data_IF_471328046321
#
_entry.id   IF_471328046321
#
_cell.length_a   1.000
_cell.length_b   1.000
_cell.length_c   1.000
_cell.angle_alpha   90.00
_cell.angle_beta   90.00
_cell.angle_gamma   90.00
#
_symmetry.space_group_name_H-M   'P 1'
#
loop_
_entity.id
_entity.type
_entity.pdbx_description
1 polymer ?
#
# COMPACT_ATOMS: atom_id res chain seq x y z
N UNK A 1 -1.76 -11.68 17.39
CA UNK A 1 -2.17 -11.23 16.12
C UNK A 1 -1.00 -11.02 15.07
N UNK A 2 -1.43 -11.44 14.25
CA UNK A 2 -0.77 -11.43 13.08
C UNK A 2 -0.16 -9.95 12.68
N UNK A 3 0.91 -9.67 11.92
CA UNK A 3 1.16 -8.17 11.76
C UNK A 3 1.74 -8.80 10.07
N UNK A 4 0.83 -7.82 9.58
CA UNK A 4 1.01 -7.55 7.68
C UNK A 4 2.10 -6.92 7.68
N UNK A 5 2.53 -6.58 6.90
CA UNK A 5 2.80 -5.48 5.78
C UNK A 5 1.83 -4.86 4.84
N UNK A 6 1.45 -3.39 5.42
CA UNK A 6 0.17 -2.88 4.61
C UNK A 6 0.86 -1.81 4.07
N UNK A 7 0.47 -0.93 2.76
CA UNK A 7 0.65 -0.38 1.96
C UNK A 7 -0.70 0.01 1.76
N UNK A 8 -0.98 1.53 1.94
CA UNK A 8 -2.84 2.15 1.69
C UNK A 8 -1.89 3.58 0.81
N UNK A 9 -3.25 3.27 0.04
CA UNK A 9 -2.91 4.66 -1.08
C UNK A 9 -4.01 5.58 -1.38
N UNK A 10 -3.64 6.78 -1.36
CA UNK A 10 -4.97 7.70 -1.56
C UNK A 10 -4.66 8.48 -2.95
N UNK A 11 -5.38 9.20 -3.16
CA UNK A 11 -5.70 10.00 -4.77
C UNK A 11 -4.94 11.16 -4.05
N UNK A 12 -4.35 11.88 -5.15
CA UNK A 12 -3.68 13.52 -4.83
C UNK A 12 -4.90 14.31 -5.77
N UNK A 13 -5.17 13.46 -6.85
CA UNK A 13 -6.18 14.46 -7.92
C UNK A 13 -7.25 14.82 -7.68
N UNK A 14 -8.30 15.66 -7.55
CA UNK A 14 -9.88 15.89 -7.51
C UNK A 14 -10.06 14.86 -8.39
N UNK A 15 -11.24 14.02 -8.33
CA UNK A 15 -12.14 13.39 -9.27
C UNK A 15 -13.53 14.15 -9.16
N UNK A 16 -13.61 14.39 -10.72
CA UNK A 16 -14.72 15.00 -10.77
C UNK A 16 -16.29 14.38 -10.75
N UNK A 17 -17.40 14.35 -10.07
CA UNK A 17 -18.49 13.65 -9.82
C UNK A 17 -19.76 14.58 -9.82
N UNK A 18 -20.34 14.38 -10.86
CA UNK A 18 -21.76 15.33 -11.71
C UNK A 18 -21.21 16.93 -11.36
N UNK A 19 -20.65 17.47 -11.72
CA UNK A 19 -19.64 18.49 -12.02
C UNK A 19 -18.81 19.01 -11.09
N UNK A 20 -18.41 17.91 -9.79
CA UNK A 20 -18.23 18.77 -8.36
C UNK A 20 -16.82 17.89 -8.41
N UNK A 21 -15.47 18.62 -7.99
CA UNK A 21 -14.22 18.75 -7.70
C UNK A 21 -14.02 17.83 -6.16
N UNK A 22 -13.73 16.56 -6.07
CA UNK A 22 -13.33 16.03 -4.69
C UNK A 22 -12.82 14.43 -4.83
N UNK A 23 -11.31 14.84 -3.88
CA UNK A 23 -11.22 13.75 -3.02
C UNK A 23 -11.86 12.66 -3.17
N UNK A 24 -12.15 11.57 -3.66
CA UNK A 24 -13.13 10.16 -3.04
C UNK A 24 -12.31 9.81 -1.32
N UNK A 25 -11.32 9.38 -1.81
CA UNK A 25 -10.53 8.52 -0.92
C UNK A 25 -9.56 9.75 -0.39
N UNK A 26 -9.26 10.48 0.67
CA UNK A 26 -8.27 11.86 0.84
C UNK A 26 -6.90 10.51 2.24
N UNK A 27 -5.91 11.24 2.52
CA UNK A 27 -5.21 10.05 2.98
C UNK A 27 -5.77 9.73 4.70
N UNK A 28 -6.28 10.88 5.24
CA UNK A 28 -6.58 10.28 6.58
C UNK A 28 -7.74 9.40 6.36
N UNK A 29 -8.75 9.51 5.22
CA UNK A 29 -9.97 8.36 5.22
C UNK A 29 -8.68 7.21 4.71
N UNK A 30 -7.71 7.11 4.22
CA UNK A 30 -7.29 5.91 3.71
C UNK A 30 -6.08 4.71 4.53
N UNK A 31 -5.99 5.96 5.59
CA UNK A 31 -4.84 5.22 7.01
C UNK A 31 -5.90 5.01 7.99
N UNK A 32 -5.41 3.50 8.54
CA UNK A 32 -6.23 3.39 9.88
C UNK A 32 -5.28 3.71 10.84
N UNK A 33 -5.67 4.99 11.84
CA UNK A 33 -5.35 4.87 13.06
C UNK A 33 -4.57 3.82 13.93
N UNK A 34 -3.44 3.64 14.40
CA UNK A 34 -2.75 2.76 15.37
C UNK A 34 -2.40 1.37 14.59
N UNK A 35 -2.44 1.72 13.25
CA UNK A 35 -2.00 0.47 12.52
C UNK A 35 -0.84 0.10 12.32
N UNK A 36 0.23 -0.71 12.94
CA UNK A 36 1.51 -0.44 13.13
C UNK A 36 2.27 -1.42 11.65
N UNK A 37 3.28 -1.25 11.04
CA UNK A 37 4.02 -2.05 10.04
C UNK A 37 3.08 -1.33 8.48
N UNK A 38 2.58 -0.03 8.80
CA UNK A 38 2.40 0.49 7.50
C UNK A 38 3.12 1.52 6.67
N UNK A 39 2.77 1.33 5.34
CA UNK A 39 3.62 2.28 4.63
C UNK A 39 2.02 3.27 4.22
N UNK A 40 2.15 4.72 3.74
CA UNK A 40 0.83 5.35 3.24
C UNK A 40 1.85 5.75 1.81
N UNK A 41 1.19 6.16 1.15
CA UNK A 41 1.78 6.58 -0.72
C UNK A 41 0.44 7.24 -1.15
N UNK A 42 0.94 8.38 -1.65
CA UNK A 42 0.17 9.08 -2.74
C UNK A 42 0.38 8.74 -3.72
N UNK A 43 -0.97 8.39 -4.51
CA UNK A 43 -0.94 8.32 -6.32
C UNK A 43 -1.29 9.69 -6.82
N UNK A 44 -0.14 10.10 -7.73
CA UNK A 44 -0.30 11.47 -8.53
C UNK A 44 -1.77 11.19 -9.93
N UNK A 45 -2.71 10.43 -9.29
CA UNK A 45 -3.82 10.53 -10.01
C UNK A 45 -5.32 10.88 -9.48
N UNK A 46 -6.39 10.71 -10.18
CA UNK A 46 -8.08 10.89 -9.42
C UNK A 46 -8.37 9.69 -9.17
N UNK A 47 -9.26 9.24 -8.54
CA UNK A 47 -10.22 8.09 -8.10
C UNK A 47 -10.18 7.07 -9.03
N UNK A 48 -10.50 7.93 -9.89
CA UNK A 48 -11.31 6.78 -11.75
C UNK A 48 -9.89 6.12 -12.08
N UNK A 49 -8.54 6.72 -12.24
CA UNK A 49 -7.31 6.89 -13.06
C UNK A 49 -6.09 6.46 -12.30
N UNK A 50 -6.28 6.49 -10.56
CA UNK A 50 -5.03 6.09 -10.32
C UNK A 50 -4.61 4.30 -9.92
N UNK A 51 -5.47 3.65 -10.27
CA UNK A 51 -5.23 1.89 -10.75
C UNK A 51 -4.95 2.03 -11.94
N UNK A 52 -5.01 2.69 -13.20
CA UNK A 52 -5.08 2.60 -14.19
C UNK A 52 -3.61 3.65 -14.72
N UNK A 53 -2.38 2.88 -14.81
CA UNK A 53 -1.23 3.20 -15.22
C UNK A 53 -1.36 3.08 -16.62
N UNK A 54 -0.84 4.12 -17.64
CA UNK A 54 -0.75 4.24 -18.84
C UNK A 54 0.76 3.52 -19.34
N UNK A 55 1.56 3.76 -18.78
CA UNK A 55 3.17 3.06 -18.77
C UNK A 55 3.50 2.77 -17.63
N UNK A 56 4.51 2.32 -17.58
CA UNK A 56 5.92 1.52 -16.38
C UNK A 56 6.48 3.20 -16.38
N UNK A 57 6.48 4.37 -17.29
CA UNK A 57 7.20 5.80 -16.79
C UNK A 57 6.17 6.52 -15.99
N UNK A 58 4.92 6.14 -15.83
CA UNK A 58 4.24 7.07 -14.86
C UNK A 58 4.24 7.20 -13.72
N UNK A 59 3.99 8.16 -12.66
CA UNK A 59 4.38 8.71 -11.79
C UNK A 59 3.50 7.52 -10.77
N UNK A 60 2.68 7.14 -10.95
CA UNK A 60 1.97 6.18 -10.11
C UNK A 60 2.21 4.83 -9.41
N UNK A 61 2.45 4.30 -11.23
CA UNK A 61 3.16 3.00 -11.32
C UNK A 61 4.02 2.83 -10.73
N UNK A 62 5.19 4.20 -10.78
CA UNK A 62 6.59 3.81 -10.44
C UNK A 62 6.31 3.88 -8.59
N UNK A 63 5.42 4.51 -7.86
CA UNK A 63 5.47 4.74 -7.13
C UNK A 63 4.70 3.43 -6.20
N UNK A 64 3.73 2.69 -6.95
CA UNK A 64 3.06 1.50 -6.06
C UNK A 64 4.34 0.52 -6.57
N UNK A 65 4.99 0.36 -7.95
CA UNK A 65 6.08 -0.58 -7.92
C UNK A 65 7.23 -0.39 -6.95
N UNK A 66 7.64 0.55 -6.38
CA UNK A 66 8.57 0.72 -5.40
C UNK A 66 8.64 -0.06 -4.18
N UNK A 67 7.00 0.36 -3.65
CA UNK A 67 6.56 -0.27 -2.72
C UNK A 67 6.41 -1.87 -2.74
N UNK A 68 5.62 -2.12 -3.61
CA UNK A 68 5.98 -3.89 -3.73
C UNK A 68 7.75 -4.95 -3.58
N UNK A 69 8.28 -3.96 -4.78
CA UNK A 69 10.21 -3.93 -4.49
C UNK A 69 10.28 -4.23 -3.10
N UNK A 70 10.13 -3.54 -2.90
CA UNK A 70 10.69 -3.27 -0.87
C UNK A 70 9.68 -4.41 -0.20
N UNK A 71 8.46 -4.53 -0.53
CA UNK A 71 7.49 -5.87 0.22
C UNK A 71 8.00 -7.12 -0.19
N UNK A 72 8.66 -7.08 -1.47
CA UNK A 72 9.06 -8.37 -1.76
C UNK A 72 10.98 -8.51 -1.91
N UNK A 73 11.41 -7.53 -1.17
CA UNK A 73 12.52 -7.80 -0.47
C UNK A 73 12.62 -8.39 0.46
N UNK A 74 11.62 -7.65 1.71
CA UNK A 74 11.84 -8.58 2.65
C UNK A 74 11.23 -9.83 2.60
N UNK A 75 10.24 -10.01 1.90
CA UNK A 75 9.37 -11.58 2.08
C UNK A 75 10.08 -12.59 2.50
N UNK A 76 11.76 -13.40 1.49
CA UNK A 76 11.91 -14.34 2.21
C UNK A 76 12.40 -14.02 3.51
N UNK A 77 12.51 -13.04 4.08
CA UNK A 77 13.52 -13.09 5.52
C UNK A 77 12.62 -13.00 6.42
N UNK A 78 11.18 -12.62 5.91
CA UNK A 78 10.09 -12.71 6.95
C UNK A 78 9.22 -13.83 7.07
N UNK A 79 9.34 -15.22 5.56
CA UNK A 79 8.50 -16.06 5.90
C UNK A 79 9.29 -17.02 6.79
N UNK A 80 10.91 -17.09 6.59
CA UNK A 80 12.12 -17.63 7.19
C UNK A 80 12.21 -17.60 8.90
N UNK A 81 11.30 -16.24 9.40
CA UNK A 81 11.12 -15.89 10.73
C UNK A 81 10.28 -16.65 11.06
N UNK A 82 9.42 -16.33 10.44
CA UNK A 82 7.94 -16.86 10.50
C UNK A 82 7.70 -18.71 10.97
N UNK A 83 8.62 -19.15 10.11
CA UNK A 83 8.60 -20.94 10.18
C UNK A 83 9.62 -20.99 11.58
N UNK A 84 10.63 -20.44 11.51
CA UNK A 84 11.39 -20.44 12.65
C UNK A 84 10.56 -20.39 14.05
N UNK A 85 9.88 -19.39 14.10
CA UNK A 85 8.95 -18.85 15.08
C UNK A 85 8.10 -20.26 15.27
N UNK A 86 7.43 -20.72 14.43
CA UNK A 86 6.17 -21.55 14.44
C UNK A 86 7.08 -23.00 15.04
N UNK A 87 8.29 -23.52 14.58
CA UNK A 87 8.86 -24.72 15.09
C UNK A 87 9.46 -24.43 16.55
N UNK A 88 9.55 -23.29 16.88
CA UNK A 88 10.35 -23.04 17.95
C UNK A 88 8.54 -22.96 19.02
N UNK A 89 7.46 -22.65 19.02
CA UNK A 89 6.54 -22.64 19.23
C UNK A 89 6.36 -24.44 19.32
N UNK A 90 5.82 -24.68 18.64
CA UNK A 90 5.37 -26.19 18.46
C UNK A 90 6.58 -27.52 18.72
N UNK A 91 7.69 -26.92 19.44
CA UNK A 91 8.95 -28.24 19.29
C UNK A 91 9.14 -28.35 21.23
N UNK A 92 8.08 -27.53 22.46
CA UNK A 92 7.72 -27.31 23.68
C UNK A 92 6.49 -27.75 23.67
#
# INVERSE_FOLDING_TARGET
>A
MERFEMVFCYEEYDTVILGKHMLIVPQHSAALPGAADVQVISIPSNHSNMAKFLSENDSGFKSVYRSLQSMRAKANAKVQDNWWRWEYSNSQ
#
